data_IF_095740105772
#
_entry.id   IF_095740105772
#
_cell.length_a   1.000
_cell.length_b   1.000
_cell.length_c   1.000
_cell.angle_alpha   90.00
_cell.angle_beta   90.00
_cell.angle_gamma   90.00
#
_symmetry.space_group_name_H-M   'P 1'
#
loop_
_entity.id
_entity.type
_entity.pdbx_description
1 polymer ?
#
# COMPACT_ATOMS: atom_id res chain seq x y z
N UNK A 1 16.52 5.62 6.05
CA UNK A 1 14.57 5.92 6.63
C UNK A 1 13.91 5.63 5.61
N UNK A 2 12.66 4.37 6.06
CA UNK A 2 11.64 4.20 4.77
C UNK A 2 10.97 4.87 5.22
N UNK A 3 9.75 5.51 4.23
CA UNK A 3 8.63 6.20 4.47
C UNK A 3 7.89 5.45 4.86
N UNK A 4 6.92 5.35 6.08
CA UNK A 4 6.07 4.56 6.52
C UNK A 4 4.76 4.49 6.10
N UNK A 5 4.84 5.19 5.28
CA UNK A 5 2.97 5.52 4.23
C UNK A 5 3.68 4.74 2.71
N UNK A 6 5.27 3.66 2.78
CA UNK A 6 5.50 3.42 1.87
C UNK A 6 5.69 1.63 2.27
N UNK A 7 4.76 0.89 1.10
CA UNK A 7 4.48 -0.47 1.73
C UNK A 7 5.06 -1.23 0.47
N UNK A 8 5.67 -0.81 -0.41
CA UNK A 8 6.81 -1.49 -0.98
C UNK A 8 5.90 -2.35 -2.18
N UNK A 9 6.32 -3.50 -3.00
CA UNK A 9 5.28 -4.31 -3.95
C UNK A 9 4.22 -5.08 -2.48
N UNK A 10 2.91 -4.46 -2.77
CA UNK A 10 1.62 -4.50 -2.26
C UNK A 10 0.72 -4.76 -3.39
N UNK A 11 -0.15 -5.91 -3.55
CA UNK A 11 -0.82 -5.93 -4.58
C UNK A 11 -1.71 -4.74 -4.86
N UNK A 12 -2.46 -4.53 -5.66
CA UNK A 12 -3.66 -2.98 -6.03
C UNK A 12 -4.64 -3.37 -4.61
N UNK A 13 -4.89 -4.95 -4.79
CA UNK A 13 -6.07 -5.58 -3.81
C UNK A 13 -6.39 -5.25 -2.30
N UNK A 14 -4.92 -5.68 -2.00
CA UNK A 14 -4.26 -5.01 -0.63
C UNK A 14 -4.32 -3.60 -0.23
N UNK A 15 -3.76 -3.04 -1.01
CA UNK A 15 -3.86 -1.38 -1.01
C UNK A 15 -5.43 -1.03 -0.74
N UNK A 16 -6.19 -1.80 -1.15
CA UNK A 16 -7.56 -1.41 -1.40
C UNK A 16 -8.34 -1.88 -0.34
N UNK A 17 -8.15 -2.97 0.42
CA UNK A 17 -8.40 -3.51 1.76
C UNK A 17 -7.87 -2.69 2.76
N UNK A 18 -6.37 -1.83 2.97
CA UNK A 18 -5.82 -1.17 3.82
C UNK A 18 -6.53 0.23 3.91
N UNK A 19 -6.79 0.57 2.69
CA UNK A 19 -7.63 1.62 2.94
C UNK A 19 -9.36 1.63 3.61
N UNK A 20 -9.81 0.90 2.70
CA UNK A 20 -10.92 0.44 2.92
C UNK A 20 -11.25 0.52 4.39
N UNK A 21 -10.04 -0.36 5.11
CA UNK A 21 -10.34 -0.39 6.30
C UNK A 21 -10.31 0.64 7.60
N UNK A 22 -9.52 1.47 7.04
CA UNK A 22 -9.27 2.63 7.62
C UNK A 22 -10.72 3.84 7.16
N UNK A 23 -11.04 3.70 5.94
CA UNK A 23 -12.37 4.96 5.83
C UNK A 23 -12.46 6.25 5.77
N UNK A 24 -11.35 6.36 6.27
CA UNK A 24 -11.56 8.13 6.23
C UNK A 24 -10.78 8.72 5.11
N UNK A 25 -11.40 9.44 4.34
CA UNK A 25 -11.00 10.77 3.26
C UNK A 25 -9.87 11.60 3.63
N UNK A 26 -8.93 11.27 2.75
CA UNK A 26 -7.71 11.64 2.63
C UNK A 26 -6.71 10.95 3.11
N UNK A 27 -7.12 9.25 3.86
CA UNK A 27 -6.19 8.57 3.80
C UNK A 27 -5.50 8.27 2.50
N UNK A 28 -4.20 7.73 2.55
CA UNK A 28 -3.19 7.69 1.51
C UNK A 28 -2.12 6.82 2.00
N UNK A 29 -1.39 5.86 1.02
CA UNK A 29 -0.59 5.14 1.21
C UNK A 29 0.45 5.08 -0.44
N UNK A 30 1.77 4.94 -0.61
CA UNK A 30 2.37 4.31 -1.55
C UNK A 30 3.05 3.34 -1.58
N UNK A 31 2.58 2.53 -3.05
CA UNK A 31 3.34 1.10 -3.31
C UNK A 31 4.36 1.03 -4.58
N UNK A 32 4.37 0.16 -4.74
CA UNK A 32 5.32 -0.49 -6.09
C UNK A 32 4.19 -0.40 -7.39
N UNK A 33 3.99 -0.19 -8.56
CA UNK A 33 3.55 -0.43 -9.28
C UNK A 33 3.54 -1.76 -10.24
N UNK A 34 2.42 -2.69 -10.13
CA UNK A 34 2.60 -4.35 -10.47
C UNK A 34 2.68 -3.96 -11.75
N UNK A 35 1.63 -3.09 -12.81
CA UNK A 35 1.92 -3.09 -14.06
C UNK A 35 3.06 -2.25 -15.04
N UNK A 36 3.90 -0.99 -14.30
CA UNK A 36 4.65 -0.73 -14.66
C UNK A 36 5.87 -0.44 -13.56
N UNK A 37 7.15 -1.76 -14.41
CA UNK A 37 8.64 -1.58 -13.46
C UNK A 37 9.13 -0.21 -13.56
N UNK A 38 9.09 0.24 -12.05
CA UNK A 38 10.23 1.34 -11.40
C UNK A 38 8.96 2.06 -11.15
N UNK A 39 7.93 2.28 -11.72
CA UNK A 39 6.77 3.76 -11.24
C UNK A 39 6.44 3.49 -9.76
N UNK A 40 5.65 4.01 -8.85
CA UNK A 40 4.90 4.09 -7.86
C UNK A 40 3.83 4.43 -7.78
N UNK A 41 3.11 4.06 -7.22
CA UNK A 41 1.23 4.35 -7.23
C UNK A 41 1.03 5.01 -5.68
N UNK A 42 0.53 6.15 -6.09
CA UNK A 42 -0.12 6.72 -4.89
C UNK A 42 -1.53 6.96 -4.37
N UNK A 43 -2.12 5.74 -3.64
CA UNK A 43 -3.20 5.71 -3.38
C UNK A 43 -3.67 6.25 -2.44
N UNK A 44 -5.53 6.85 -2.79
CA UNK A 44 -5.88 7.97 -1.87
C UNK A 44 -7.18 7.25 -1.83
N UNK A 45 -7.99 7.05 -0.73
CA UNK A 45 -9.07 6.57 -0.19
C UNK A 45 -10.16 8.28 0.05
N UNK A 46 -10.84 8.27 -0.84
CA UNK A 46 -11.95 9.48 -1.07
C UNK A 46 -13.57 8.90 -1.26
N UNK A 47 -14.56 8.71 -0.27
CA UNK A 47 -15.91 8.42 -1.08
C UNK A 47 -16.34 7.21 -1.13
N UNK A 48 -15.59 6.28 -0.53
CA UNK A 48 -15.74 5.15 -0.65
C UNK A 48 -15.19 4.39 -2.01
N UNK A 49 -13.99 5.22 -2.60
CA UNK A 49 -13.36 5.21 -3.66
C UNK A 49 -11.60 5.13 -3.44
N UNK A 50 -10.98 4.50 -4.15
CA UNK A 50 -9.46 4.76 -4.26
C UNK A 50 -9.05 5.14 -5.62
N UNK A 51 -8.58 6.24 -5.61
CA UNK A 51 -8.11 6.39 -6.53
C UNK A 51 -6.53 6.89 -6.34
N UNK A 52 -5.69 5.96 -7.44
CA UNK A 52 -4.76 5.74 -7.91
C UNK A 52 -4.06 6.74 -9.02
N UNK A 53 -2.78 7.23 -8.20
CA UNK A 53 -2.12 8.38 -9.52
C UNK A 53 -0.99 7.57 -9.65
N UNK A 54 -0.42 7.69 -10.85
CA UNK A 54 1.04 7.14 -11.22
C UNK A 54 1.93 7.89 -11.33
N UNK A 55 3.16 7.78 -10.55
CA UNK A 55 4.39 8.28 -10.09
C UNK A 55 5.44 8.04 -10.65
N UNK A 56 5.63 8.41 -12.32
CA UNK A 56 7.01 8.36 -12.68
C UNK A 56 8.71 8.63 -11.93
N UNK A 57 9.41 7.62 -12.22
CA UNK A 57 10.78 7.51 -11.87
C UNK A 57 11.37 8.71 -13.45
N UNK A 58 12.07 9.80 -13.03
CA UNK A 58 12.87 10.56 -14.41
C UNK A 58 14.53 9.69 -14.67
N UNK A 59 14.64 10.01 -15.92
CA UNK A 59 16.12 10.14 -15.70
C UNK A 59 17.13 10.58 -14.59
N UNK A 60 16.86 11.51 -14.22
CA UNK A 60 17.47 12.38 -13.66
C UNK A 60 17.19 12.42 -11.97
N UNK A 61 16.57 11.19 -11.68
CA UNK A 61 15.86 10.79 -10.31
C UNK A 61 14.91 11.84 -9.73
N UNK A 62 14.65 12.56 -10.93
CA UNK A 62 13.27 13.53 -10.57
C UNK A 62 11.98 12.33 -10.05
N UNK A 63 10.57 12.69 -9.85
CA UNK A 63 9.58 12.38 -9.42
C UNK A 63 8.41 12.72 -10.44
N UNK A 64 7.33 12.49 -10.99
CA UNK A 64 6.76 13.23 -12.23
C UNK A 64 5.68 12.30 -11.37
N UNK A 65 3.86 13.30 -10.94
CA UNK A 65 2.95 12.41 -10.32
C UNK A 65 2.21 12.40 -11.97
N UNK A 66 0.81 11.98 -12.38
CA UNK A 66 0.08 12.03 -13.53
C UNK A 66 -1.41 12.50 -12.49
N UNK A 67 -1.56 13.57 -12.27
CA UNK A 67 -3.00 14.13 -12.29
C UNK A 67 -4.10 13.85 -13.20
N UNK A 68 -4.96 14.30 -12.82
CA UNK A 68 -6.39 14.98 -13.79
C UNK A 68 -5.80 15.86 -14.42
N UNK A 69 -6.72 15.88 -15.91
CA UNK A 69 -6.55 16.65 -17.33
C UNK A 69 -6.45 17.91 -16.24
N UNK A 70 -5.54 19.19 -17.23
CA UNK A 70 -5.68 20.69 -16.40
C UNK A 70 -4.69 21.04 -15.25
N UNK A 71 -4.46 20.29 -14.89
CA UNK A 71 -3.12 20.27 -13.40
C UNK A 71 -1.40 20.44 -14.15
N UNK A 72 -1.08 21.13 -13.73
CA UNK A 72 0.21 21.48 -14.60
C UNK A 72 1.13 20.13 -14.02
N UNK A 73 2.04 19.39 -14.97
CA UNK A 73 2.70 18.23 -14.44
C UNK A 73 3.85 18.54 -13.52
N UNK A 74 3.58 18.31 -12.15
CA UNK A 74 4.93 18.87 -11.29
C UNK A 74 5.88 17.64 -11.44
N UNK A 75 6.95 18.30 -10.95
CA UNK A 75 8.25 17.49 -11.44
C UNK A 75 8.88 18.00 -9.49
N UNK A 76 9.30 16.56 -8.54
CA UNK A 76 9.78 16.35 -7.05
C UNK A 76 11.03 16.07 -7.45
N UNK A 77 11.96 16.69 -6.48
CA UNK A 77 12.93 15.64 -6.35
C UNK A 77 12.72 14.23 -5.54
N UNK A 78 12.30 14.33 -4.70
CA UNK A 78 12.16 13.38 -3.07
C UNK A 78 10.79 13.10 -3.22
N UNK A 79 10.52 11.81 -2.86
CA UNK A 79 9.06 11.77 -3.04
C UNK A 79 8.52 12.18 -1.27
N UNK A 80 9.17 12.65 -0.48
CA UNK A 80 8.80 13.57 0.47
C UNK A 80 8.21 15.14 0.27
N UNK A 81 8.99 15.83 -0.75
CA UNK A 81 8.08 16.43 -1.47
C UNK A 81 6.90 17.14 -2.44
N UNK A 82 7.11 15.40 -3.06
CA UNK A 82 5.70 15.30 -3.72
C UNK A 82 5.10 15.41 -2.50
N UNK A 83 4.99 14.31 -1.75
CA UNK A 83 3.69 13.88 -0.69
C UNK A 83 3.79 15.54 -0.03
N UNK A 84 4.79 16.47 0.74
CA UNK A 84 4.26 17.55 1.45
C UNK A 84 3.49 18.55 0.23
N UNK A 85 3.83 18.59 -1.02
CA UNK A 85 2.83 19.49 -1.80
C UNK A 85 1.61 18.97 -1.45
N UNK A 86 1.11 17.97 -1.91
CA UNK A 86 -0.01 17.15 -1.84
C UNK A 86 -1.17 16.90 -0.69
N UNK A 87 -0.73 17.22 0.46
CA UNK A 87 -1.24 17.62 1.59
C UNK A 87 -1.28 19.09 1.95
N UNK A 88 -1.79 19.92 0.28
CA UNK A 88 -1.99 21.36 0.31
C UNK A 88 -3.29 20.91 -0.33
N UNK A 89 -4.32 21.59 -0.03
CA UNK A 89 -5.55 21.84 -0.90
C UNK A 89 -5.42 21.80 -2.23
N UNK A 90 -6.67 21.82 -3.62
CA UNK A 90 -5.70 22.71 -5.01
C UNK A 90 -5.26 21.94 -5.51
N UNK A 91 -4.03 21.19 -5.58
CA UNK A 91 -2.98 20.47 -6.13
C UNK A 91 -3.45 19.65 -7.12
N UNK A 92 -4.62 18.98 -7.75
CA UNK A 92 -5.24 18.12 -8.68
C UNK A 92 -5.41 16.86 -7.96
N UNK A 93 -5.10 16.64 -7.14
CA UNK A 93 -5.53 15.20 -6.64
C UNK A 93 -7.56 15.48 -6.51
N UNK A 94 -7.97 14.43 -6.04
CA UNK A 94 -9.61 14.34 -5.75
C UNK A 94 -9.72 14.97 -4.38
N UNK A 95 -8.67 14.82 -3.60
CA UNK A 95 -8.49 15.27 -2.09
C UNK A 95 -7.45 15.30 -1.64
N UNK A 96 -6.43 16.40 -0.60
CA UNK A 96 -5.71 16.68 -0.27
C UNK A 96 -4.99 15.04 0.46
N UNK A 97 -3.86 14.86 0.67
CA UNK A 97 -3.88 14.38 1.54
C UNK A 97 -3.65 14.81 2.94
N UNK A 98 -4.10 13.98 3.75
CA UNK A 98 -4.18 14.24 5.34
C UNK A 98 -3.75 13.02 6.22
N UNK A 99 -4.07 11.44 6.35
CA UNK A 99 -3.45 10.45 6.96
C UNK A 99 -2.84 9.46 6.48
N UNK A 100 -1.56 9.26 6.80
CA UNK A 100 -0.91 8.50 5.76
C UNK A 100 -1.29 6.93 6.75
N UNK A 101 -1.24 5.79 5.97
CA UNK A 101 -1.51 4.64 6.49
C UNK A 101 -0.43 3.69 6.32
N UNK A 102 -0.05 3.34 7.86
CA UNK A 102 1.53 3.09 7.73
C UNK A 102 1.62 1.52 8.12
N UNK A 103 2.47 0.94 7.00
CA UNK A 103 2.82 -0.20 6.66
C UNK A 103 3.24 -1.13 8.45
N UNK A 104 2.29 -1.73 8.60
CA UNK A 104 2.30 -2.57 10.06
C UNK A 104 3.74 -3.66 9.97
N UNK A 105 4.85 -3.48 10.83
CA UNK A 105 6.04 -4.38 10.69
C UNK A 105 5.82 -6.02 11.02
N UNK A 106 4.40 -6.24 11.22
CA UNK A 106 3.77 -7.14 11.32
C UNK A 106 3.34 -8.47 10.36
N UNK A 107 3.10 -7.68 9.39
CA UNK A 107 2.75 -8.15 8.33
C UNK A 107 3.52 -8.52 7.40
N UNK A 108 4.62 -9.14 7.17
CA UNK A 108 5.62 -9.93 6.52
C UNK A 108 5.23 -11.77 6.57
N UNK A 109 5.36 -12.07 5.12
CA UNK A 109 4.75 -13.47 4.88
C UNK A 109 4.23 -13.71 4.82
N UNK A 110 2.27 -14.59 4.03
CA UNK A 110 3.15 -15.46 3.07
C UNK A 110 2.55 -15.25 2.16
N UNK A 111 3.31 -14.85 0.09
CA UNK A 111 3.14 -14.84 -0.92
C UNK A 111 4.05 -15.94 -1.41
N UNK A 112 3.74 -17.46 -1.62
CA UNK A 112 4.65 -18.22 -2.13
C UNK A 112 3.49 -18.85 -3.11
N UNK A 113 3.07 -18.39 -4.20
CA UNK A 113 2.00 -18.84 -4.80
C UNK A 113 2.51 -20.08 -6.01
N UNK A 114 2.48 -21.92 -5.55
CA UNK A 114 1.82 -22.40 -6.47
C UNK A 114 0.83 -22.99 -6.61
N UNK A 115 0.27 -22.86 -7.62
CA UNK A 115 -1.38 -23.81 -7.53
C UNK A 115 -0.66 -24.81 -8.73
N UNK A 116 -0.64 -25.92 -8.36
CA UNK A 116 -1.07 -26.98 -9.24
C UNK A 116 -2.56 -27.42 -8.90
N UNK A 117 -3.77 -27.69 -9.11
CA UNK A 117 -4.74 -28.62 -8.78
C UNK A 117 -4.42 -29.84 -9.25
N UNK A 118 -4.65 -30.81 -7.96
CA UNK A 118 -5.11 -32.10 -7.99
C UNK A 118 -4.76 -32.72 -6.77
N UNK A 119 -5.49 -33.60 -6.27
CA UNK A 119 -5.78 -34.09 -4.90
C UNK A 119 -5.45 -34.07 -3.65
N UNK A 120 -7.19 -33.42 -3.16
CA UNK A 120 -8.05 -34.43 -1.87
C UNK A 120 -7.48 -34.23 -1.03
N UNK A 121 -8.63 -33.68 -0.13
CA UNK A 121 -9.46 -33.90 1.43
C UNK A 121 -8.29 -34.58 2.17
N UNK A 122 -7.64 -33.29 3.40
CA UNK A 122 -8.45 -34.30 4.53
C UNK A 122 -7.79 -32.80 5.34
N UNK A 123 -8.60 -32.66 6.39
CA UNK A 123 -8.39 -31.12 7.72
C UNK A 123 -7.64 -32.39 9.07
N UNK A 124 -6.52 -32.10 9.73
CA UNK A 124 -6.57 -32.81 10.57
C UNK A 124 -7.08 -31.50 11.94
N UNK A 125 -8.17 -31.83 12.03
CA UNK A 125 -8.74 -31.09 13.76
C UNK A 125 -8.08 -30.14 14.53
N UNK A 126 -8.68 -29.07 15.00
CA UNK A 126 -7.99 -27.71 15.56
C UNK A 126 -8.76 -28.26 17.51
N UNK A 127 -7.91 -28.43 18.96
CA UNK A 127 -8.52 -28.48 19.59
C UNK A 127 -6.96 -29.36 20.41
N UNK A 128 -6.26 -28.93 21.54
CA UNK A 128 -6.74 -27.86 22.87
C UNK A 128 -5.49 -27.51 23.48
N UNK A 129 -4.72 -26.48 23.70
CA UNK A 129 -3.85 -25.98 24.88
C UNK A 129 -4.50 -26.36 26.06
N UNK A 130 -3.71 -27.81 26.36
CA UNK A 130 -3.07 -27.43 28.33
C UNK A 130 -2.39 -27.91 28.79
N UNK A 131 -1.38 -27.23 29.19
CA UNK A 131 -0.37 -27.47 29.80
C UNK A 131 -0.05 -27.74 31.34
N UNK A 132 0.03 -29.31 31.33
CA UNK A 132 0.57 -29.77 32.89
C UNK A 132 2.01 -30.13 32.78
N UNK A 133 3.35 -29.40 33.33
CA UNK A 133 4.54 -30.12 33.95
C UNK A 133 4.41 -31.01 34.78
N UNK A 134 4.50 -32.35 34.32
CA UNK A 134 4.71 -33.01 36.37
C UNK A 134 6.04 -33.93 35.86
N UNK A 135 6.94 -33.78 36.97
CA UNK A 135 8.76 -34.30 37.03
C UNK A 135 8.52 -35.69 37.69
N UNK A 136 9.27 -36.84 37.68
CA UNK A 136 9.48 -38.02 37.91
C UNK A 136 10.01 -38.17 39.00
N UNK A 137 9.49 -39.08 39.90
CA UNK A 137 10.05 -39.83 41.47
C UNK A 137 11.54 -40.69 40.96
#
# INVERSE_FOLDING_TARGET
MEFQYFHGNITKEKCEELLSKVGINGSFLVRDSESIPGALCLCVFYEHLIYTYRIFRKNNGHLMIQTSEGTPRLVFRTLNDLIDNYKKPNQGLVINLCYPVNRSPYHQETQTVYVTKDEAYAIPDAGENDYIDVLPD
#
